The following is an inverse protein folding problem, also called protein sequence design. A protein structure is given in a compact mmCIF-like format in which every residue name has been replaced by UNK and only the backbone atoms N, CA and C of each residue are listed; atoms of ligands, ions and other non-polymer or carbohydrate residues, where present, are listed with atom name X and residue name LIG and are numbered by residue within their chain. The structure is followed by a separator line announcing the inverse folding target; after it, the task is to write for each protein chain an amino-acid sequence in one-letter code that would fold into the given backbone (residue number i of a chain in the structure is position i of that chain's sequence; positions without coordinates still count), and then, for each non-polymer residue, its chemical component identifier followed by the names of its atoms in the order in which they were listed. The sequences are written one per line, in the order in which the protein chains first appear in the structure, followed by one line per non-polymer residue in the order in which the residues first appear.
data_IF_141601823316
#
_entry.id   IF_141601823316
#
_cell.length_a   1.000
_cell.length_b   1.000
_cell.length_c   1.000
_cell.angle_alpha   90.00
_cell.angle_beta   90.00
_cell.angle_gamma   90.00
#
_symmetry.space_group_name_H-M   'P 1'
#
loop_
_entity.id
_entity.type
_entity.pdbx_description
1 polymer ?
#
# COMPACT_ATOMS: atom_id res chain seq x y z
N UNK A 1 16.67 13.56 -16.67
CA UNK A 1 15.80 12.96 -17.70
C UNK A 1 16.23 11.59 -17.86
N UNK A 2 16.18 11.13 -17.18
CA UNK A 2 16.55 9.13 -16.87
C UNK A 2 15.61 8.16 -16.55
N UNK A 3 14.44 8.02 -17.34
CA UNK A 3 13.33 7.01 -16.90
C UNK A 3 13.48 5.81 -17.69
N UNK A 4 13.59 4.66 -16.74
CA UNK A 4 13.64 2.97 -17.30
C UNK A 4 12.58 2.38 -16.77
N UNK A 5 12.29 1.71 -18.11
CA UNK A 5 10.99 0.49 -17.43
C UNK A 5 11.65 -0.94 -17.41
N UNK A 6 11.16 -1.56 -16.56
CA UNK A 6 11.34 -2.75 -16.31
C UNK A 6 10.21 -3.97 -16.95
N UNK A 7 10.59 -4.40 -17.83
CA UNK A 7 9.77 -5.51 -17.92
C UNK A 7 9.37 -6.74 -17.37
N UNK A 8 7.95 -7.14 -16.90
CA UNK A 8 7.85 -8.63 -16.51
C UNK A 8 6.74 -9.61 -17.30
N UNK A 9 6.94 -10.33 -17.36
CA UNK A 9 5.53 -11.18 -17.91
C UNK A 9 4.45 -12.11 -17.22
N UNK A 10 4.86 -11.56 -15.59
CA UNK A 10 3.61 -11.75 -14.51
C UNK A 10 2.93 -10.27 -14.78
N UNK A 11 1.56 -10.54 -15.15
CA UNK A 11 1.11 -9.38 -14.82
C UNK A 11 0.10 -9.35 -13.88
N UNK A 12 -0.09 -10.63 -13.14
CA UNK A 12 -1.02 -10.61 -12.24
C UNK A 12 -0.52 -10.00 -11.08
N UNK A 13 1.08 -10.30 -10.85
CA UNK A 13 2.09 -10.13 -9.39
C UNK A 13 2.52 -8.86 -9.59
N UNK A 14 2.30 -8.10 -10.72
CA UNK A 14 2.13 -6.70 -11.17
C UNK A 14 0.98 -5.97 -10.51
N UNK A 15 0.00 -6.49 -11.20
CA UNK A 15 -0.97 -5.84 -10.88
C UNK A 15 -1.58 -5.83 -9.22
N UNK A 16 -1.50 -7.19 -8.53
CA UNK A 16 -1.64 -6.96 -7.27
C UNK A 16 -0.60 -6.60 -6.58
N UNK A 17 0.49 -6.15 -6.98
CA UNK A 17 1.54 -5.68 -6.28
C UNK A 17 1.03 -4.03 -6.06
N UNK A 18 0.53 -3.12 -7.22
CA UNK A 18 0.29 -2.03 -7.46
C UNK A 18 -1.27 -1.84 -6.59
N UNK A 19 -2.31 -3.02 -6.71
CA UNK A 19 -3.00 -2.67 -5.98
C UNK A 19 -2.76 -2.56 -3.97
N UNK A 20 -2.17 -3.53 -4.31
CA UNK A 20 -2.48 -4.01 -2.41
C UNK A 20 -1.20 -3.09 -1.62
N UNK A 21 0.10 -2.14 -2.40
CA UNK A 21 0.72 -1.29 -1.74
C UNK A 21 -0.06 -0.05 -1.07
N UNK A 22 -1.17 -0.29 -1.88
CA UNK A 22 -2.18 1.39 -1.04
C UNK A 22 -2.94 0.59 0.00
N UNK A 23 -3.26 -0.12 0.36
CA UNK A 23 -4.05 -0.77 1.40
C UNK A 23 -2.78 -0.90 2.39
N UNK A 24 -1.46 -1.58 2.30
CA UNK A 24 -0.38 -0.95 2.84
C UNK A 24 -0.23 0.46 3.81
N UNK A 25 -0.15 1.31 2.63
CA UNK A 25 0.11 2.35 3.18
C UNK A 25 -0.87 2.94 3.85
N UNK A 26 -2.11 3.15 3.79
CA UNK A 26 -3.28 3.20 4.96
C UNK A 26 -2.80 2.92 6.29
N UNK A 27 -2.35 1.84 6.35
CA UNK A 27 -1.83 1.10 7.81
C UNK A 27 -0.58 1.68 7.98
N UNK A 28 0.38 1.68 6.95
CA UNK A 28 1.37 2.58 7.65
C UNK A 28 0.86 3.91 8.27
N UNK A 29 0.47 4.67 7.74
CA UNK A 29 -0.35 6.07 7.69
C UNK A 29 -1.37 6.31 9.23
N UNK A 30 -1.65 4.94 9.96
CA UNK A 30 -2.29 4.59 10.73
C UNK A 30 -1.32 4.73 11.79
N UNK A 31 -0.37 3.93 11.88
CA UNK A 31 1.10 3.74 12.26
C UNK A 31 1.74 4.71 13.04
N UNK A 32 1.56 5.74 12.07
CA UNK A 32 2.25 7.18 11.98
C UNK A 32 1.20 8.55 12.70
N UNK A 33 0.10 8.55 12.09
CA UNK A 33 -1.34 9.00 13.03
C UNK A 33 -1.66 8.62 14.29
N UNK A 34 -1.30 7.37 14.68
CA UNK A 34 -1.13 6.73 16.68
C UNK A 34 0.47 7.04 16.81
N UNK A 35 1.42 7.75 16.48
CA UNK A 35 2.49 7.77 17.22
C UNK A 35 3.34 6.69 17.53
N UNK A 36 3.01 5.45 16.81
CA UNK A 36 3.92 4.15 17.11
C UNK A 36 5.49 4.22 16.77
N UNK A 37 5.93 5.20 16.18
CA UNK A 37 6.95 5.26 14.90
C UNK A 37 7.97 4.63 13.98
N UNK A 38 8.81 4.60 13.60
CA UNK A 38 9.58 3.84 12.28
C UNK A 38 9.91 2.45 12.55
N UNK A 39 9.73 2.47 13.69
CA UNK A 39 10.24 0.74 13.48
C UNK A 39 8.70 -0.26 13.72
N UNK A 40 7.99 0.32 14.24
CA UNK A 40 6.01 -0.49 13.87
C UNK A 40 5.62 0.04 12.72
N UNK A 41 5.98 0.85 11.85
CA UNK A 41 5.89 0.80 10.68
C UNK A 41 6.39 0.06 9.64
N UNK A 42 7.95 -0.23 9.66
CA UNK A 42 8.74 -0.76 9.07
C UNK A 42 7.88 -2.73 9.42
N UNK A 43 7.64 -2.68 10.91
CA UNK A 43 7.64 -3.87 11.12
C UNK A 43 6.23 -4.49 10.23
N UNK A 44 5.37 -3.01 10.67
CA UNK A 44 3.75 -4.05 9.57
C UNK A 44 4.22 -3.65 7.87
N UNK A 45 4.86 -2.90 7.53
CA UNK A 45 5.00 -2.50 5.92
C UNK A 45 5.14 -4.21 5.47
N UNK A 46 6.28 -4.56 6.16
CA UNK A 46 7.58 -6.10 6.18
C UNK A 46 6.26 -6.96 5.83
N UNK A 47 5.45 -6.93 7.07
CA UNK A 47 4.04 -7.91 7.09
C UNK A 47 3.04 -8.15 5.84
N UNK A 48 3.02 -6.96 5.70
CA UNK A 48 1.74 -6.37 4.34
C UNK A 48 2.68 -6.60 3.41
N UNK A 49 3.80 -6.57 2.63
CA UNK A 49 4.26 -7.50 1.72
C UNK A 49 4.60 -9.05 1.83
N UNK A 50 4.98 -9.55 3.12
CA UNK A 50 5.06 -10.99 3.26
C UNK A 50 2.89 -11.56 2.61
N UNK A 51 2.23 -10.79 3.39
CA UNK A 51 0.44 -10.93 2.78
C UNK A 51 0.35 -10.66 1.17
N UNK A 52 0.84 -9.83 1.16
CA UNK A 52 0.71 -9.00 -0.42
C UNK A 52 1.67 -10.59 -1.27
N UNK A 53 2.68 -11.23 -1.04
CA UNK A 53 3.24 -12.33 -1.54
C UNK A 53 2.04 -13.63 -1.72
N UNK A 54 1.76 -13.59 -0.47
CA UNK A 54 0.70 -14.84 0.21
C UNK A 54 -0.82 -14.69 -1.33
N UNK A 55 -0.89 -13.78 -1.42
CA UNK A 55 -2.52 -13.28 -2.71
C UNK A 55 -1.92 -13.65 -4.01
N UNK A 56 -0.97 -13.16 -4.07
CA UNK A 56 0.09 -12.99 -5.49
C UNK A 56 0.10 -14.75 -6.06
N UNK A 57 0.56 -15.08 -5.05
CA UNK A 57 1.06 -16.77 -5.04
C UNK A 57 -0.74 -17.66 -5.06
N UNK A 58 -1.57 -17.29 -4.67
CA UNK A 58 -2.92 -17.90 -4.57
C UNK A 58 -3.68 -17.65 -5.58
N UNK A 59 -3.34 -16.30 -6.18
CA UNK A 59 -4.36 -15.74 -7.62
C UNK A 59 -3.29 -16.07 -8.77
N UNK A 60 -2.04 -16.66 -8.83
CA UNK A 60 -1.75 -17.48 -10.10
C UNK A 60 -0.10 -16.66 -10.38
N UNK A 61 -0.08 -15.53 -9.81
CA UNK A 61 1.37 -14.52 -9.91
C UNK A 61 2.35 -15.18 -9.36
N UNK A 62 3.90 -15.22 -9.70
CA UNK A 62 4.83 -14.81 -9.68
C UNK A 62 5.38 -14.10 -7.75
N UNK A 63 5.82 -14.83 -7.17
CA UNK A 63 5.91 -14.27 -5.72
C UNK A 63 7.31 -13.77 -6.03
N UNK A 64 8.41 -13.98 -7.12
CA UNK A 64 9.55 -13.27 -7.10
C UNK A 64 9.12 -11.86 -7.53
N UNK A 65 7.79 -12.13 -8.31
CA UNK A 65 7.54 -10.16 -8.60
C UNK A 65 7.30 -9.25 -7.40
N UNK A 66 6.52 -10.04 -6.52
CA UNK A 66 6.67 -9.27 -5.13
C UNK A 66 7.54 -8.38 -4.75
N UNK A 67 9.00 -8.72 -4.66
CA UNK A 67 10.33 -8.14 -4.72
C UNK A 67 10.96 -7.30 -5.54
N UNK A 68 10.12 -7.45 -6.33
CA UNK A 68 10.84 -6.30 -8.10
C UNK A 68 9.91 -4.90 -7.39
N UNK A 69 9.82 -4.15 -8.54
CA UNK A 69 9.37 -2.30 -8.64
C UNK A 69 8.15 -2.62 -7.81
N UNK A 70 7.36 -3.20 -8.52
CA UNK A 70 6.11 -2.95 -8.42
C UNK A 70 5.65 -3.95 -7.26
N UNK A 71 5.83 -4.88 -6.41
CA UNK A 71 5.79 -4.81 -5.05
C UNK A 71 6.69 -3.86 -3.97
N UNK A 72 7.62 -4.44 -3.45
CA UNK A 72 8.68 -3.92 -2.67
C UNK A 72 8.85 -2.36 -2.70
N UNK A 73 9.86 -2.28 -4.10
CA UNK A 73 9.91 -0.67 -4.09
C UNK A 73 9.26 0.09 -4.31
N UNK A 74 7.61 0.01 -5.19
CA UNK A 74 6.61 0.88 -4.72
C UNK A 74 5.89 1.36 -3.40
N UNK A 75 5.69 -0.17 -2.89
CA UNK A 75 5.52 -0.05 -1.41
C UNK A 75 5.87 1.07 -0.20
N UNK A 76 7.53 0.81 -0.28
CA UNK A 76 8.32 1.27 0.56
C UNK A 76 8.08 3.18 0.23
N UNK A 77 8.09 3.05 -1.33
CA UNK A 77 7.99 4.56 -1.51
C UNK A 77 6.70 5.29 -1.65
N UNK A 78 5.72 4.34 -1.28
CA UNK A 78 4.50 4.85 -1.10
C UNK A 78 3.70 4.63 0.60
N UNK A 79 5.14 3.93 1.40
CA UNK A 79 4.28 3.76 2.68
C UNK A 79 5.16 4.78 3.44
N UNK A 80 6.48 5.17 2.83
CA UNK A 80 7.51 6.29 3.75
C UNK A 80 7.88 7.76 2.99
N UNK A 81 6.69 7.40 2.08
CA UNK A 81 7.23 9.17 0.91
C UNK A 81 6.08 9.99 2.00
N UNK A 82 6.17 11.39 2.00
CA UNK A 82 5.13 12.21 2.11
C UNK A 82 3.94 12.31 1.43
N UNK A 83 4.24 12.49 0.08
CA UNK A 83 3.27 12.52 -0.96
C UNK A 83 2.03 11.29 -1.12
N UNK A 84 2.02 10.69 -0.63
CA UNK A 84 1.23 8.97 -0.44
C UNK A 84 -0.30 9.66 -0.29
N UNK A 85 -1.16 9.69 -0.98
CA UNK A 85 -2.35 9.78 -0.74
C UNK A 85 -3.22 8.86 0.74
N UNK A 86 -2.63 7.76 0.11
CA UNK A 86 -3.45 7.21 0.65
C UNK A 86 -2.54 6.61 2.80
N UNK A 87 -1.66 6.99 2.52
CA UNK A 87 -0.57 7.15 3.79
C UNK A 87 -1.35 8.32 4.68
N UNK A 88 -1.65 9.16 3.78
CA UNK A 88 -2.43 10.86 4.49
C UNK A 88 -3.38 10.33 5.00
N UNK A 89 -4.84 9.43 4.45
CA UNK A 89 -6.16 8.72 4.57
C UNK A 89 -5.62 8.03 5.82
N UNK A 90 -4.54 7.16 5.81
CA UNK A 90 -4.45 6.31 7.20
C UNK A 90 -3.75 7.52 8.25
N UNK A 91 -2.92 8.63 8.22
CA UNK A 91 -2.77 9.35 9.26
C UNK A 91 -3.82 10.00 9.61
N UNK A 92 -4.83 10.48 9.30
CA UNK A 92 -5.96 11.17 9.81
C UNK A 92 -7.03 10.16 10.51
N UNK A 93 -6.99 8.70 9.68
CA UNK A 93 -7.62 7.56 10.63
C UNK A 93 -7.04 7.02 11.39
N UNK A 94 -5.50 7.31 12.02
CA UNK A 94 -4.61 7.23 13.24
C UNK A 94 -5.38 8.16 14.08
N UNK A 95 -5.08 9.56 14.21
CA UNK A 95 -5.87 10.45 14.28
C UNK A 95 -7.17 10.47 15.14
N UNK A 96 -8.00 9.80 14.75
CA UNK A 96 -9.03 9.26 15.08
C UNK A 96 -10.35 10.08 14.61
N UNK A 97 -9.69 10.96 13.20
CA UNK A 97 -11.47 11.67 12.27
C UNK A 97 -11.91 10.12 11.43
N UNK A 98 -13.08 10.46 11.20
CA UNK A 98 -14.22 9.36 10.59
C UNK A 98 -13.36 9.28 9.02
N UNK A 99 -13.81 8.09 8.64
CA UNK A 99 -13.21 7.78 6.90
C UNK A 99 -14.41 8.56 6.41
N UNK A 100 -15.42 9.05 6.80
CA UNK A 100 -16.53 10.00 5.93
C UNK A 100 -16.36 11.40 5.92
N UNK A 101 -15.58 11.86 7.14
CA UNK A 101 -15.15 13.10 7.39
C UNK A 101 -13.70 13.70 6.11
N UNK A 102 -12.99 12.00 6.45
CA UNK A 102 -11.81 12.42 5.70
C UNK A 102 -12.15 12.36 4.04
N UNK A 103 -13.47 11.58 3.43
CA UNK A 103 -13.15 11.51 2.27
C UNK A 103 -14.16 12.53 1.51
N UNK A 104 -14.78 13.05 2.74
CA UNK A 104 -15.87 14.25 2.28
C UNK A 104 -15.22 15.50 2.09
N UNK A 105 -13.68 15.53 2.73
CA UNK A 105 -12.96 16.78 2.54
C UNK A 105 -12.04 16.34 1.46
N UNK A 106 -11.27 15.45 0.89
CA UNK A 106 -10.38 15.05 0.10
C UNK A 106 -10.74 15.18 -1.42
N UNK A 107 -9.95 15.73 -1.97
CA UNK A 107 -10.21 16.31 -3.53
C UNK A 107 -9.45 15.11 -4.13
N UNK A 108 -8.69 14.45 -3.63
CA UNK A 108 -8.40 12.70 -4.18
C UNK A 108 -8.74 11.83 -3.42
N UNK A 109 -8.35 10.58 -4.88
CA UNK A 109 -9.48 9.53 -4.27
C UNK A 109 -8.37 8.25 -3.67
N UNK A 110 -8.81 7.94 -2.57
CA UNK A 110 -7.47 6.86 -1.67
C UNK A 110 -8.29 5.71 -2.11
N UNK A 111 -7.50 5.28 -3.41
CA UNK A 111 -7.29 3.77 -3.71
C UNK A 111 -7.78 2.44 -2.97
N UNK A 112 -6.82 2.46 -2.15
CA UNK A 112 -6.57 1.73 -1.00
C UNK A 112 -7.70 1.61 -0.13
N UNK A 113 -8.97 2.36 0.18
CA UNK A 113 -9.99 2.19 0.36
C UNK A 113 -11.07 1.66 -0.15
N UNK A 114 -11.28 1.47 -1.26
CA UNK A 114 -11.55 0.31 -1.99
C UNK A 114 -10.97 -0.80 -2.78
N UNK A 115 -9.73 -1.01 -2.33
CA UNK A 115 -8.82 -2.14 -2.48
C UNK A 115 -9.18 -2.75 -1.30
N UNK A 116 -9.16 -2.37 -0.21
CA UNK A 116 -8.92 -2.90 0.82
C UNK A 116 -10.60 -3.62 1.51
N UNK A 117 -11.58 -3.64 0.53
CA UNK A 117 -12.88 -4.12 0.79
C UNK A 117 -13.21 -4.91 -0.14
N UNK A 118 -12.49 -5.26 -1.29
CA UNK A 118 -12.04 -6.09 -2.82
C UNK A 118 -11.37 -7.63 -2.81
N UNK A 119 -10.46 -6.95 -1.85
CA UNK A 119 -9.26 -8.25 -1.23
C UNK A 119 -9.81 -9.24 0.00
N UNK A 120 -11.23 -8.65 0.92
CA UNK A 120 -11.62 -9.30 1.45
C UNK A 120 -12.77 -10.09 1.07
N UNK A 121 -12.83 -10.32 -0.09
CA UNK A 121 -14.26 -11.16 -0.26
C UNK A 121 -13.87 -12.61 -1.08
#
# INVERSE_FOLDING_TARGET
TNFRALYSPDVVGVELGGAMKNVIALAAGMCEGLGLGTNAMAALVTRGCTEMRKLVVVCGGEPSTVFGLSGVGDTFGTCFGPLSRNRQVGIRLGKGESLEEILASSTEVAEGVATSRAITK
#
